data_IF_388891284165
#
_entry.id   IF_388891284165
#
_cell.length_a   1.000
_cell.length_b   1.000
_cell.length_c   1.000
_cell.angle_alpha   90.00
_cell.angle_beta   90.00
_cell.angle_gamma   90.00
#
_symmetry.space_group_name_H-M   'P 1'
#
loop_
_entity.id
_entity.type
_entity.pdbx_description
1 polymer ?
#
# COMPACT_ATOMS: atom_id res chain seq x y z
N UNK A 1 21.38 -11.85 13.93
CA UNK A 1 19.77 -12.76 13.70
C UNK A 1 19.43 -11.55 13.29
N UNK A 2 18.64 -11.96 11.41
CA UNK A 2 17.82 -11.19 11.29
C UNK A 2 16.51 -12.05 11.15
N UNK A 3 15.19 -11.63 11.93
CA UNK A 3 13.96 -12.03 11.45
C UNK A 3 12.87 -11.31 10.98
N UNK A 4 11.88 -11.61 11.35
CA UNK A 4 10.53 -10.97 11.26
C UNK A 4 10.89 -9.16 11.45
N UNK A 5 10.85 -8.13 10.40
CA UNK A 5 10.51 -6.82 10.63
C UNK A 5 8.99 -6.51 11.42
N UNK A 6 8.83 -5.87 12.33
CA UNK A 6 7.60 -5.41 13.07
C UNK A 6 6.61 -4.83 12.02
N UNK A 7 7.28 -4.31 10.79
CA UNK A 7 5.98 -4.00 9.53
C UNK A 7 5.79 -4.98 8.31
N UNK A 8 6.39 -6.26 8.68
CA UNK A 8 6.94 -7.61 7.93
C UNK A 8 5.25 -8.25 8.10
N UNK A 9 4.85 -9.11 7.28
CA UNK A 9 3.56 -9.93 7.62
C UNK A 9 4.46 -11.57 6.79
N UNK A 10 4.19 -12.58 7.93
CA UNK A 10 5.16 -13.61 7.55
C UNK A 10 4.52 -14.66 6.83
N UNK A 11 5.62 -15.24 5.74
CA UNK A 11 5.41 -16.12 4.72
C UNK A 11 6.10 -17.20 5.01
N UNK A 12 6.03 -18.77 5.55
CA UNK A 12 6.70 -19.44 5.83
C UNK A 12 6.50 -20.98 5.56
N UNK A 13 6.85 -21.94 4.57
CA UNK A 13 6.47 -23.18 4.41
C UNK A 13 5.25 -23.24 3.64
N UNK A 14 4.54 -24.47 4.19
CA UNK A 14 2.87 -23.88 3.82
C UNK A 14 2.28 -22.62 4.78
N UNK A 15 2.76 -22.16 5.23
CA UNK A 15 1.95 -20.56 6.07
C UNK A 15 2.12 -19.80 5.48
N UNK A 16 0.82 -18.83 5.22
CA UNK A 16 0.88 -17.46 4.61
C UNK A 16 -0.30 -16.93 5.53
N UNK A 17 0.53 -15.75 6.23
CA UNK A 17 -0.51 -15.10 7.34
C UNK A 17 -1.94 -14.53 6.22
N UNK A 18 -2.96 -14.61 7.13
CA UNK A 18 -4.45 -14.04 6.33
C UNK A 18 -4.29 -13.10 6.00
N UNK A 19 -4.17 -12.25 6.21
CA UNK A 19 -3.79 -10.59 6.08
C UNK A 19 -2.97 -10.36 4.43
N UNK A 20 -2.33 -11.47 3.97
CA UNK A 20 -2.02 -11.67 2.69
C UNK A 20 -2.77 -11.70 1.58
N UNK A 21 -3.42 -10.93 1.30
CA UNK A 21 -4.29 -10.65 0.19
C UNK A 21 -3.88 -10.65 -1.36
N UNK A 22 -4.43 -11.76 -2.22
CA UNK A 22 -4.29 -11.15 -3.76
C UNK A 22 -4.61 -9.96 -4.10
N UNK A 23 -4.08 -8.85 -5.05
CA UNK A 23 -4.49 -7.74 -5.73
C UNK A 23 -3.75 -6.32 -4.72
N UNK A 24 -3.39 -6.30 -3.69
CA UNK A 24 -2.55 -5.90 -2.69
C UNK A 24 -0.99 -5.44 -3.12
N UNK A 25 -0.32 -4.65 -2.95
CA UNK A 25 0.91 -4.51 -3.04
C UNK A 25 1.97 -4.83 -2.04
N UNK A 26 3.13 -5.76 -1.82
CA UNK A 26 4.00 -5.66 -1.36
C UNK A 26 5.29 -5.62 -1.90
N UNK A 27 5.92 -5.01 -0.85
CA UNK A 27 7.70 -5.70 -0.35
C UNK A 27 8.10 -6.61 -0.12
N UNK A 28 8.90 -7.54 -0.73
CA UNK A 28 9.14 -9.20 0.35
C UNK A 28 10.77 -9.12 0.01
N UNK A 29 10.93 -9.44 1.48
CA UNK A 29 12.28 -10.30 2.03
C UNK A 29 12.30 -11.25 2.67
N UNK A 30 13.36 -12.21 2.36
CA UNK A 30 13.78 -13.12 3.11
C UNK A 30 14.37 -12.86 4.40
N UNK A 31 13.64 -13.47 5.19
CA UNK A 31 13.94 -13.59 6.13
C UNK A 31 15.38 -13.23 7.33
N UNK A 32 16.37 -14.11 6.66
CA UNK A 32 17.55 -14.57 6.37
C UNK A 32 18.57 -13.35 6.15
N UNK A 33 18.05 -12.46 5.23
CA UNK A 33 19.06 -11.19 4.61
C UNK A 33 18.29 -9.68 4.60
N UNK A 34 19.39 -8.30 4.44
CA UNK A 34 18.43 -7.53 4.64
C UNK A 34 18.17 -6.78 3.04
N UNK A 35 18.21 -7.55 2.09
CA UNK A 35 17.96 -6.92 1.19
C UNK A 35 16.60 -7.54 0.25
N UNK A 36 16.05 -7.07 -0.02
CA UNK A 36 14.65 -7.34 -0.95
C UNK A 36 14.86 -8.05 -1.93
N UNK A 37 13.63 -8.52 -2.24
CA UNK A 37 13.67 -9.10 -3.75
C UNK A 37 13.08 -8.32 -4.67
N UNK A 38 12.94 -8.42 -5.90
CA UNK A 38 12.77 -7.60 -6.55
C UNK A 38 13.10 -6.06 -6.91
N UNK A 39 14.29 -5.93 -6.58
CA UNK A 39 15.06 -5.15 -6.50
C UNK A 39 14.35 -4.03 -5.43
N UNK A 40 13.47 -4.50 -4.44
CA UNK A 40 12.88 -3.01 -3.18
C UNK A 40 12.20 -3.02 -3.79
N UNK A 41 11.09 -2.79 -5.26
CA UNK A 41 10.22 -2.64 -5.27
C UNK A 41 8.78 -3.61 -4.94
N UNK A 42 7.67 -2.27 -4.70
CA UNK A 42 6.18 -3.22 -4.43
C UNK A 42 5.48 -3.81 -5.85
N UNK A 43 5.34 -5.12 -6.00
CA UNK A 43 4.74 -5.37 -6.65
C UNK A 43 3.16 -5.90 -5.99
N UNK A 44 2.16 -6.00 -6.75
CA UNK A 44 0.99 -6.63 -6.82
C UNK A 44 1.06 -7.95 -6.66
N UNK A 45 0.47 -8.58 -5.49
CA UNK A 45 0.40 -9.98 -5.54
C UNK A 45 -1.01 -10.52 -6.25
N UNK A 46 -0.67 -10.99 -7.42
CA UNK A 46 -1.84 -12.07 -8.40
C UNK A 46 -2.11 -12.91 -7.51
N UNK A 47 -1.50 -13.88 -7.02
CA UNK A 47 -2.34 -15.22 -6.78
C UNK A 47 -1.75 -15.76 -5.75
N UNK A 48 -2.31 -16.55 -4.57
CA UNK A 48 -1.66 -17.73 -4.43
C UNK A 48 -1.69 -18.62 -4.38
N UNK A 49 -0.50 -19.54 -4.81
CA UNK A 49 -1.02 -20.75 -5.38
C UNK A 49 -1.33 -21.86 -4.18
N UNK A 50 -2.37 -23.30 -4.63
CA UNK A 50 -2.44 -24.40 -3.65
C UNK A 50 -1.65 -25.38 -3.65
N UNK A 51 -0.95 -25.80 -2.69
CA UNK A 51 0.11 -26.50 -2.63
C UNK A 51 0.65 -26.16 -0.86
N UNK A 52 1.73 -27.38 -0.91
CA UNK A 52 2.17 -27.47 0.44
C UNK A 52 3.39 -26.17 0.24
N UNK A 53 4.31 -26.35 -0.70
CA UNK A 53 5.13 -24.79 -1.47
C UNK A 53 3.71 -24.12 -1.72
N UNK A 54 3.50 -22.68 -0.92
CA UNK A 54 2.96 -21.78 -1.45
C UNK A 54 3.27 -20.57 -2.60
N UNK A 55 2.91 -21.00 -3.51
CA UNK A 55 4.00 -20.10 -4.90
C UNK A 55 2.87 -18.92 -4.95
N UNK A 56 3.84 -17.78 -4.67
CA UNK A 56 3.48 -16.34 -4.64
C UNK A 56 3.50 -15.71 -5.74
N UNK A 57 2.72 -15.42 -6.53
CA UNK A 57 2.51 -15.43 -7.84
C UNK A 57 2.46 -13.32 -7.97
N UNK A 58 3.80 -12.58 -8.37
CA UNK A 58 3.27 -11.09 -8.55
C UNK A 58 3.69 -10.52 -9.69
N UNK A 59 2.82 -9.38 -10.26
CA UNK A 59 2.66 -8.64 -11.48
C UNK A 59 4.08 -8.82 -11.95
N UNK A 60 3.59 -9.11 -13.37
CA UNK A 60 5.23 -9.13 -14.13
C UNK A 60 5.64 -7.56 -14.49
N UNK A 61 6.62 -7.47 -14.77
CA UNK A 61 7.02 -5.88 -15.36
C UNK A 61 6.90 -6.20 -17.15
N UNK A 62 6.48 -7.13 -18.04
CA UNK A 62 6.11 -7.54 -18.93
C UNK A 62 5.69 -9.06 -19.04
N UNK A 63 4.91 -9.37 -20.15
CA UNK A 63 3.90 -10.50 -20.52
C UNK A 63 5.02 -11.55 -20.61
N UNK A 64 6.36 -11.35 -21.49
CA UNK A 64 6.86 -12.43 -22.12
C UNK A 64 7.71 -12.76 -21.29
N UNK A 65 8.25 -12.58 -20.00
CA UNK A 65 9.58 -12.60 -19.48
C UNK A 65 9.15 -12.91 -18.00
N UNK A 66 7.92 -13.48 -17.58
CA UNK A 66 7.32 -13.20 -16.09
C UNK A 66 8.31 -13.88 -15.15
N UNK A 67 9.26 -13.99 -14.82
CA UNK A 67 10.35 -14.56 -13.15
C UNK A 67 9.35 -13.94 -11.95
N UNK A 68 8.11 -13.25 -12.19
CA UNK A 68 7.67 -12.40 -10.96
C UNK A 68 7.22 -13.48 -9.93
N UNK A 69 7.85 -14.65 -9.62
CA UNK A 69 6.85 -15.32 -8.55
C UNK A 69 7.84 -16.11 -7.79
N UNK A 70 7.41 -16.31 -6.69
CA UNK A 70 8.58 -17.00 -5.92
C UNK A 70 7.95 -18.39 -4.87
N UNK A 71 8.17 -19.68 -4.21
CA UNK A 71 7.84 -20.64 -3.20
C UNK A 71 8.41 -20.06 -1.68
N UNK A 72 7.31 -20.52 -1.08
CA UNK A 72 7.44 -19.77 0.27
C UNK A 72 9.08 -20.95 0.54
N UNK A 73 8.67 -22.34 -0.07
CA UNK A 73 9.88 -23.02 0.79
C UNK A 73 11.04 -22.76 0.36
N UNK A 74 11.77 -22.08 -0.72
CA UNK A 74 12.79 -21.20 -1.06
C UNK A 74 13.23 -20.56 -0.29
N UNK A 75 13.03 -20.06 1.18
CA UNK A 75 13.42 -19.71 2.12
C UNK A 75 12.92 -20.21 3.52
N UNK A 76 14.20 -20.82 3.63
CA UNK A 76 13.55 -22.01 4.84
C UNK A 76 13.93 -21.19 6.08
N UNK A 77 14.24 -19.72 6.00
CA UNK A 77 13.78 -18.59 7.12
C UNK A 77 12.64 -17.86 7.39
N UNK A 78 11.98 -18.18 5.89
CA UNK A 78 10.58 -17.48 5.52
C UNK A 78 10.56 -15.98 4.96
N UNK A 79 9.73 -15.36 4.85
CA UNK A 79 9.55 -13.91 4.20
C UNK A 79 8.55 -13.56 4.56
N UNK A 80 9.40 -11.88 5.02
CA UNK A 80 8.63 -10.95 5.20
C UNK A 80 7.78 -10.21 3.90
N UNK A 81 6.48 -10.22 4.03
CA UNK A 81 5.81 -9.14 2.98
C UNK A 81 5.39 -7.94 3.86
N UNK A 82 6.36 -6.77 3.68
CA UNK A 82 5.59 -5.29 3.92
C UNK A 82 4.29 -4.65 3.02
N UNK A 83 3.22 -4.13 3.50
CA UNK A 83 2.65 -4.31 2.61
C UNK A 83 2.65 -2.45 2.41
N UNK A 84 1.78 -2.09 1.16
CA UNK A 84 2.47 -1.25 0.45
C UNK A 84 0.91 -0.57 -0.32
N UNK A 85 0.80 0.72 0.29
CA UNK A 85 -1.06 0.82 -0.06
C UNK A 85 -0.49 2.27 -0.39
N UNK A 86 0.58 2.95 -0.34
CA UNK A 86 1.04 4.22 -1.34
C UNK A 86 2.21 4.30 -1.77
N UNK A 87 2.53 3.93 -3.06
CA UNK A 87 3.59 4.01 -3.90
C UNK A 87 3.80 5.67 -4.44
N UNK A 88 5.34 5.71 -5.44
CA UNK A 88 5.61 6.65 -6.04
C UNK A 88 5.24 7.03 -7.04
N UNK A 89 4.62 7.89 -7.23
CA UNK A 89 3.75 8.01 -8.85
C UNK A 89 2.59 8.32 -8.60
N UNK A 90 2.04 7.46 -7.34
CA UNK A 90 0.49 8.12 -7.27
C UNK A 90 -0.05 9.05 -7.21
N UNK A 91 -1.45 9.75 -7.73
CA UNK A 91 -1.70 10.91 -7.94
C UNK A 91 -3.05 10.83 -6.97
N UNK A 92 -3.33 12.21 -5.76
CA UNK A 92 -4.20 12.10 -5.63
C UNK A 92 -5.19 13.71 -5.58
N UNK A 93 -6.20 13.63 -5.29
CA UNK A 93 -6.98 15.19 -5.05
C UNK A 93 -7.29 15.38 -3.70
N UNK A 94 -6.67 16.54 -3.24
CA UNK A 94 -6.69 16.81 -1.62
C UNK A 94 -7.92 17.44 -1.38
N UNK A 95 -8.52 17.36 -0.52
CA UNK A 95 -9.92 17.53 -0.28
C UNK A 95 -10.26 18.24 1.52
N UNK A 96 -10.52 19.18 1.26
CA UNK A 96 -11.01 19.81 3.15
C UNK A 96 -12.65 19.98 3.17
N UNK A 97 -13.06 18.55 3.91
CA UNK A 97 -14.74 18.15 3.58
C UNK A 97 -14.95 18.47 2.41
N UNK A 98 -16.09 18.64 1.03
CA UNK A 98 -16.29 18.78 -0.05
C UNK A 98 -15.77 19.91 -0.93
N UNK A 99 -14.52 20.65 -0.13
CA UNK A 99 -13.94 21.51 -0.65
C UNK A 99 -12.69 20.71 -1.41
N UNK A 100 -12.36 20.92 -2.97
CA UNK A 100 -10.90 20.66 -3.43
C UNK A 100 -9.97 21.75 -2.92
N UNK A 101 -9.20 21.28 -2.69
CA UNK A 101 -7.58 22.28 -2.24
C UNK A 101 -6.45 21.61 -3.17
N UNK A 102 -6.24 20.70 -3.67
CA UNK A 102 -5.21 20.69 -5.12
C UNK A 102 -5.05 19.06 -5.10
N UNK A 103 -3.98 19.28 -5.93
CA UNK A 103 -3.60 17.60 -6.39
C UNK A 103 -1.99 17.37 -5.84
N UNK A 104 -2.13 16.62 -5.46
CA UNK A 104 -0.97 15.49 -4.65
C UNK A 104 0.06 14.63 -5.52
N UNK A 105 1.01 14.78 -5.50
CA UNK A 105 1.57 13.46 -6.30
C UNK A 105 2.88 12.68 -5.47
N UNK A 106 2.61 11.34 -5.10
CA UNK A 106 4.05 10.70 -4.43
C UNK A 106 5.45 11.06 -4.72
N UNK A 107 6.18 11.69 -4.26
CA UNK A 107 7.16 11.64 -4.83
C UNK A 107 8.49 10.65 -4.16
N UNK A 108 8.36 10.54 -2.68
CA UNK A 108 8.63 9.12 -2.34
C UNK A 108 8.37 8.61 -0.90
N UNK A 109 8.58 6.76 -1.10
CA UNK A 109 7.93 6.52 -0.36
C UNK A 109 8.52 5.30 0.35
N UNK A 110 9.96 5.62 0.72
CA UNK A 110 11.41 4.72 1.57
C UNK A 110 10.81 4.45 3.01
N UNK A 111 9.90 5.09 3.33
CA UNK A 111 9.64 4.69 5.10
C UNK A 111 8.62 3.85 4.47
N UNK A 112 8.40 2.51 5.77
CA UNK A 112 8.10 1.19 5.93
C UNK A 112 6.72 2.16 5.96
N UNK A 113 5.78 0.69 5.81
CA UNK A 113 4.08 1.41 5.98
C UNK A 113 3.42 0.09 6.56
N UNK A 114 2.37 0.35 7.69
CA UNK A 114 2.39 -0.78 8.47
C UNK A 114 0.38 -0.91 8.63
N UNK A 115 0.07 -2.01 8.70
CA UNK A 115 -1.15 -2.34 8.67
C UNK A 115 -1.86 -1.96 10.25
N UNK A 116 -2.99 -0.94 10.23
CA UNK A 116 -3.39 -0.47 11.32
C UNK A 116 -4.56 -1.47 11.49
N UNK A 117 -5.46 -1.68 10.21
CA UNK A 117 -6.60 -2.71 11.00
C UNK A 117 -7.32 -3.25 9.43
N UNK A 118 -7.73 -4.41 9.54
CA UNK A 118 -8.38 -4.98 8.47
C UNK A 118 -9.71 -5.53 8.39
N UNK A 119 -10.67 -4.81 8.02
CA UNK A 119 -12.21 -4.98 7.87
C UNK A 119 -12.84 -5.69 6.76
N UNK A 120 -13.85 -6.26 6.98
CA UNK A 120 -14.73 -6.81 5.88
C UNK A 120 -15.77 -5.65 5.78
N UNK A 121 -16.07 -4.87 5.18
CA UNK A 121 -17.09 -3.70 4.42
C UNK A 121 -18.38 -4.16 3.57
N UNK A 122 -19.53 -4.16 3.93
CA UNK A 122 -20.51 -4.48 3.05
C UNK A 122 -21.16 -2.90 2.59
N UNK A 123 -20.76 -1.96 1.44
CA UNK A 123 -21.43 -0.51 1.16
C UNK A 123 -22.22 -0.43 -0.31
N UNK A 124 -22.32 0.75 0.00
CA UNK A 124 -23.37 1.79 -1.32
C UNK A 124 -22.87 2.61 -1.64
N UNK A 125 -22.82 2.99 -3.12
CA UNK A 125 -22.02 4.05 -3.54
C UNK A 125 -22.88 5.42 -3.68
N UNK A 126 -21.81 6.72 -3.44
CA UNK A 126 -21.77 7.49 -4.66
C UNK A 126 -20.70 8.30 -5.19
N UNK A 127 -20.23 9.17 -6.34
CA UNK A 127 -19.06 9.86 -6.43
C UNK A 127 -19.46 11.22 -6.79
N UNK A 128 -18.48 11.80 -7.83
CA UNK A 128 -18.33 13.31 -8.47
C UNK A 128 -16.79 14.01 -7.63
N UNK A 129 -16.53 14.77 -8.75
CA UNK A 129 -14.89 15.69 -8.70
C UNK A 129 -14.79 16.86 -9.45
N UNK A 130 -13.26 17.15 -9.64
CA UNK A 130 -12.77 18.67 -10.30
C UNK A 130 -12.36 19.86 -10.11
N UNK A 131 -11.51 20.96 -9.21
CA UNK A 131 -10.18 20.67 -10.05
C UNK A 131 -9.52 22.27 -9.90
N UNK A 132 -8.32 22.18 -9.50
CA UNK A 132 -6.73 23.12 -9.39
C UNK A 132 -7.01 24.49 -8.63
N UNK A 133 -5.78 25.21 -8.08
CA UNK A 133 -4.10 24.49 -8.46
C UNK A 133 -3.06 25.69 -7.70
N UNK A 134 -2.67 25.10 -6.61
CA UNK A 134 -1.28 25.70 -6.21
C UNK A 134 -0.79 24.52 -5.48
N UNK A 135 0.97 24.18 -5.71
CA UNK A 135 1.30 23.08 -5.25
C UNK A 135 2.49 23.52 -3.87
N UNK A 136 2.50 23.28 -2.87
CA UNK A 136 3.32 22.46 -1.96
C UNK A 136 3.68 20.70 -1.63
N UNK A 137 5.45 21.18 -1.39
CA UNK A 137 6.21 20.02 -1.04
C UNK A 137 6.04 19.92 0.18
N UNK A 138 5.37 18.71 0.70
CA UNK A 138 5.10 18.62 1.99
C UNK A 138 5.56 16.60 2.18
N UNK A 139 5.96 16.63 3.50
CA UNK A 139 5.69 15.56 4.30
C UNK A 139 4.56 14.99 4.94
N UNK A 140 3.84 14.15 4.50
CA UNK A 140 2.21 13.32 4.53
C UNK A 140 2.75 12.03 5.62
N UNK A 141 2.55 11.95 6.74
CA UNK A 141 2.21 11.13 7.74
C UNK A 141 0.51 10.68 7.81
N UNK A 142 0.28 9.15 7.41
CA UNK A 142 -1.60 9.27 7.62
C UNK A 142 -1.74 7.73 7.60
N UNK A 143 -3.47 7.79 7.40
CA UNK A 143 -3.67 6.56 7.36
C UNK A 143 -4.01 6.30 5.88
N UNK A 144 -4.08 5.47 5.14
CA UNK A 144 -4.42 4.94 4.11
C UNK A 144 -5.31 3.97 3.89
N UNK A 145 -6.54 4.06 2.89
CA UNK A 145 -7.81 2.89 3.14
C UNK A 145 -7.33 2.44 2.03
N UNK A 146 -7.23 1.49 2.05
CA UNK A 146 -7.19 0.44 1.05
C UNK A 146 -8.29 -0.42 0.53
N UNK A 147 -8.57 -0.66 -0.31
CA UNK A 147 -9.66 -1.79 -0.50
C UNK A 147 -9.69 -2.43 -2.21
N UNK A 148 -10.15 -3.77 -1.60
CA UNK A 148 -10.14 -4.62 -2.89
C UNK A 148 -11.95 -5.04 -3.25
N UNK A 149 -12.10 -4.74 -3.91
CA UNK A 149 -13.46 -5.09 -4.49
C UNK A 149 -13.44 -6.81 -4.41
N UNK A 150 -14.88 -7.05 -4.53
CA UNK A 150 -14.74 -8.67 -4.19
C UNK A 150 -14.95 -9.18 -6.23
N UNK A 151 -15.04 -8.60 -6.92
CA UNK A 151 -14.56 -8.88 -8.39
C UNK A 151 -13.54 -8.14 -8.90
N UNK A 152 -13.02 -7.56 -7.72
CA UNK A 152 -11.70 -6.96 -8.33
C UNK A 152 -10.59 -8.03 -8.07
N UNK A 153 -9.46 -8.21 -9.26
CA UNK A 153 -8.33 -8.49 -8.82
C UNK A 153 -6.92 -7.87 -8.31
N UNK A 154 -7.62 -6.12 -8.41
CA UNK A 154 -6.65 -5.23 -7.82
C UNK A 154 -7.78 -4.27 -6.44
N UNK A 155 -6.77 -4.33 -5.37
CA UNK A 155 -6.62 -3.55 -4.45
C UNK A 155 -6.30 -2.16 -4.95
N UNK A 156 -7.35 -0.90 -4.38
CA UNK A 156 -6.93 0.61 -4.40
C UNK A 156 -7.06 1.55 -3.89
N UNK A 157 -5.70 1.94 -3.26
CA UNK A 157 -6.18 3.27 -2.48
C UNK A 157 -7.66 3.93 -2.53
N UNK A 158 -8.23 4.41 -1.56
CA UNK A 158 -9.79 4.90 -1.39
C UNK A 158 -9.39 6.49 -1.06
N UNK A 159 -9.00 6.69 0.41
CA UNK A 159 -8.28 7.53 0.72
C UNK A 159 -7.46 7.62 1.60
N UNK A 160 -6.23 8.78 2.13
CA UNK A 160 -5.57 8.63 3.01
C UNK A 160 -6.14 9.84 3.70
N UNK A 161 -5.81 9.74 4.90
CA UNK A 161 -6.77 11.02 6.44
C UNK A 161 -5.33 10.69 7.38
N UNK A 162 -6.13 11.57 8.66
CA UNK A 162 -5.07 11.60 9.30
C UNK A 162 -4.06 12.55 9.12
N UNK A 163 -4.33 13.18 8.70
CA UNK A 163 -2.39 13.49 7.77
C UNK A 163 -1.85 14.25 8.66
N UNK A 164 -1.10 14.29 9.29
CA UNK A 164 0.32 14.98 9.88
C UNK A 164 0.91 15.40 8.86
N UNK A 165 0.68 16.99 9.12
CA UNK A 165 1.96 17.67 7.89
C UNK A 165 3.07 18.66 8.68
N UNK A 166 3.85 18.62 8.49
CA UNK A 166 5.13 19.16 9.12
C UNK A 166 5.40 20.49 9.11
N UNK A 167 3.83 21.41 8.50
CA UNK A 167 4.39 22.92 8.10
C UNK A 167 3.05 23.68 8.81
N UNK A 168 3.15 24.72 8.25
CA UNK A 168 2.60 26.15 8.95
C UNK A 168 0.87 25.50 8.40
N UNK A 169 1.01 25.26 7.48
CA UNK A 169 -0.47 24.71 6.94
C UNK A 169 -1.47 23.74 8.25
N UNK A 170 -1.01 23.35 9.16
CA UNK A 170 -1.58 22.28 9.61
C UNK A 170 -2.19 23.27 11.29
N UNK A 171 -1.25 24.81 11.25
CA UNK A 171 -1.95 25.81 12.08
C UNK A 171 -2.83 26.25 11.36
N UNK A 172 -3.43 26.49 9.96
CA UNK A 172 -4.95 26.96 9.63
C UNK A 172 -5.86 25.69 9.61
N UNK A 173 -5.31 24.86 9.20
CA UNK A 173 -6.31 23.46 9.71
C UNK A 173 -6.85 22.97 10.77
N UNK A 174 -5.96 22.96 11.85
CA UNK A 174 -6.40 23.37 13.29
C UNK A 174 -6.90 23.83 13.69
N UNK A 175 -6.88 25.19 13.58
CA UNK A 175 -8.13 26.43 13.62
C UNK A 175 -9.26 26.24 13.10
N UNK A 176 -9.47 25.34 12.13
CA UNK A 176 -10.92 25.07 11.45
C UNK A 176 -11.45 24.29 11.34
N UNK A 177 -10.59 22.92 12.25
CA UNK A 177 -11.50 21.59 12.66
C UNK A 177 -11.94 20.53 11.93
N UNK A 178 -11.58 21.39 10.27
CA UNK A 178 -11.62 20.30 9.03
C UNK A 178 -11.04 19.27 9.10
N UNK A 179 -11.25 17.99 8.62
CA UNK A 179 -10.42 16.59 8.31
C UNK A 179 -9.81 16.65 6.43
N UNK A 180 -8.77 16.54 6.31
CA UNK A 180 -8.19 16.73 5.17
C UNK A 180 -8.27 15.55 4.76
N UNK A 181 -8.33 15.22 3.26
CA UNK A 181 -8.52 13.95 2.97
C UNK A 181 -7.97 13.43 1.68
N UNK A 182 -7.54 12.93 0.87
CA UNK A 182 -6.26 12.66 -0.15
C UNK A 182 -6.97 11.70 -1.14
N UNK A 183 -7.82 11.84 -2.14
CA UNK A 183 -8.31 10.96 -3.09
C UNK A 183 -7.77 10.19 -3.84
N UNK A 184 -7.61 8.93 -4.46
CA UNK A 184 -6.77 8.66 -5.60
C UNK A 184 -7.38 9.31 -6.73
N UNK A 185 -6.55 10.25 -7.98
CA UNK A 185 -7.13 10.15 -9.47
C UNK A 185 -6.88 9.11 -10.08
#
# INVERSE_FOLDING_TARGET
MTGLEQFEIPVVGTYVDPRIIPGFCYKVRPNNRKNHLFNGRALRLQSVGMGYAKRLTFEPDNAINANNYLWSDNHPDGLGLEPRAVNVGMKFIVKAGEQILGEATVFRDDKPQFEENTEKIELSRPGGGSSEEDSYLMRVSGVAIVRKDPKSNIARVVEVFNIGLDSQLNILFAQTHMEIKFIPK
#
